data_IF_152786043047
#
_entry.id   IF_152786043047
#
_cell.length_a   1.000
_cell.length_b   1.000
_cell.length_c   1.000
_cell.angle_alpha   90.00
_cell.angle_beta   90.00
_cell.angle_gamma   90.00
#
_symmetry.space_group_name_H-M   'P 1'
#
loop_
_entity.id
_entity.type
_entity.pdbx_description
1 polymer ?
#
# COMPACT_ATOMS: atom_id res chain seq x y z
N UNK A 1 16.82 -0.14 37.34
CA UNK A 1 17.91 -0.36 35.93
C UNK A 1 18.45 -1.67 35.61
N UNK A 2 16.72 -2.54 34.87
CA UNK A 2 17.14 -3.72 34.46
C UNK A 2 16.11 -3.71 33.32
N UNK A 3 15.56 -3.02 32.90
CA UNK A 3 14.64 -2.81 31.30
C UNK A 3 15.47 -2.35 30.24
N UNK A 4 16.55 -1.39 30.45
CA UNK A 4 17.29 -1.12 30.02
C UNK A 4 18.48 -2.22 29.29
N UNK A 5 19.21 -3.14 29.96
CA UNK A 5 19.85 -4.23 29.89
C UNK A 5 18.91 -5.23 28.94
N UNK A 6 17.40 -5.81 29.52
CA UNK A 6 16.95 -6.54 28.59
C UNK A 6 16.92 -6.36 27.60
N UNK A 7 16.42 -4.54 27.02
CA UNK A 7 16.33 -4.41 25.24
C UNK A 7 17.89 -4.61 24.55
N UNK A 8 19.18 -3.88 25.45
CA UNK A 8 19.80 -4.34 25.21
C UNK A 8 20.28 -5.83 24.53
N UNK A 9 19.99 -6.78 25.53
CA UNK A 9 19.66 -7.94 24.50
C UNK A 9 18.86 -8.38 23.34
N UNK A 10 18.20 -7.65 23.27
CA UNK A 10 16.92 -7.36 22.03
C UNK A 10 17.74 -6.59 20.71
N UNK A 11 19.02 -6.07 21.29
CA UNK A 11 19.24 -4.88 19.86
C UNK A 11 20.55 -5.50 19.96
N UNK A 12 21.23 -6.86 20.42
CA UNK A 12 23.02 -6.93 20.54
C UNK A 12 23.39 -8.32 19.98
N UNK A 13 22.49 -8.51 18.50
CA UNK A 13 22.29 -9.58 17.80
C UNK A 13 23.26 -9.05 16.49
N UNK A 14 23.63 -9.77 15.78
CA UNK A 14 24.49 -9.92 14.35
C UNK A 14 24.04 -8.51 13.31
N UNK A 15 24.35 -7.90 12.92
CA UNK A 15 23.43 -7.01 11.97
C UNK A 15 23.57 -7.25 10.78
N UNK A 16 23.55 -8.49 10.25
CA UNK A 16 24.01 -9.16 9.01
C UNK A 16 22.63 -9.33 8.37
N UNK A 17 22.46 -9.09 7.31
CA UNK A 17 20.58 -8.81 6.16
C UNK A 17 20.24 -10.48 6.64
N UNK A 18 21.10 -11.41 7.20
CA UNK A 18 20.45 -12.93 7.42
C UNK A 18 19.94 -12.98 8.86
N UNK A 19 20.11 -11.99 9.94
CA UNK A 19 19.70 -12.02 11.35
C UNK A 19 18.33 -11.21 10.75
N UNK A 20 18.47 -10.14 10.28
CA UNK A 20 16.88 -9.18 10.10
C UNK A 20 16.28 -10.12 9.23
N UNK A 21 16.66 -11.08 8.25
CA UNK A 21 16.14 -11.74 7.58
C UNK A 21 14.98 -12.82 8.16
N UNK A 22 15.88 -13.42 9.16
CA UNK A 22 15.44 -14.71 9.95
C UNK A 22 14.51 -14.06 11.30
N UNK A 23 14.63 -12.62 11.30
CA UNK A 23 13.60 -12.08 12.62
C UNK A 23 12.46 -11.62 11.41
N UNK A 24 12.84 -11.00 10.80
CA UNK A 24 11.43 -10.76 9.53
C UNK A 24 10.85 -11.71 9.40
N UNK A 25 10.94 -12.75 9.28
CA UNK A 25 10.48 -14.29 8.83
C UNK A 25 9.40 -14.79 10.25
N UNK A 26 9.88 -14.63 11.17
CA UNK A 26 9.49 -15.56 12.99
C UNK A 26 8.32 -13.90 12.99
N UNK A 27 8.85 -12.87 12.31
CA UNK A 27 7.33 -12.07 13.16
C UNK A 27 6.16 -11.82 12.32
N UNK A 28 6.30 -12.38 10.60
CA UNK A 28 5.72 -12.81 9.62
C UNK A 28 4.45 -13.78 9.82
N UNK A 29 5.15 -14.63 10.48
CA UNK A 29 4.30 -15.98 11.10
C UNK A 29 3.20 -15.66 12.41
N UNK A 30 4.33 -14.90 12.98
CA UNK A 30 3.00 -14.56 14.55
C UNK A 30 2.05 -13.38 14.21
N UNK A 31 1.75 -12.67 12.71
CA UNK A 31 1.23 -12.12 12.34
C UNK A 31 0.49 -12.46 11.56
N UNK A 32 0.08 -13.43 11.13
CA UNK A 32 -0.64 -14.31 9.87
C UNK A 32 -1.45 -15.31 10.67
N UNK A 33 -0.92 -15.91 11.83
CA UNK A 33 -1.47 -16.55 13.29
C UNK A 33 -2.61 -15.27 14.21
N UNK A 34 -2.39 -13.89 14.31
CA UNK A 34 -2.90 -13.22 14.99
C UNK A 34 -4.11 -12.28 14.07
N UNK A 35 -4.39 -12.72 12.74
CA UNK A 35 -5.02 -11.53 12.18
C UNK A 35 -5.56 -12.38 10.76
N UNK A 36 -5.62 -13.87 10.17
CA UNK A 36 -5.81 -14.80 9.61
C UNK A 36 -6.88 -15.55 9.80
N UNK A 37 -8.77 -14.73 10.04
CA UNK A 37 -9.50 -15.43 10.71
C UNK A 37 -10.95 -15.02 10.17
N UNK A 38 -11.28 -14.03 9.38
CA UNK A 38 -12.67 -14.07 8.73
C UNK A 38 -12.66 -13.69 7.75
N UNK A 39 -14.36 -13.92 7.46
CA UNK A 39 -14.62 -14.50 6.30
C UNK A 39 -13.98 -13.54 5.15
N UNK A 40 -13.77 -13.37 3.81
CA UNK A 40 -13.41 -12.31 3.09
C UNK A 40 -14.02 -12.20 2.56
N UNK A 41 -15.04 -10.86 2.55
CA UNK A 41 -15.89 -10.22 1.66
C UNK A 41 -15.06 -9.84 0.11
N UNK A 42 -16.19 -9.99 -0.65
CA UNK A 42 -16.06 -10.00 -2.23
C UNK A 42 -17.06 -9.17 -2.89
N UNK A 43 -16.54 -8.77 -4.34
CA UNK A 43 -17.59 -8.31 -4.85
C UNK A 43 -18.57 -7.25 -4.29
N UNK A 44 -18.94 -6.09 -5.20
CA UNK A 44 -19.98 -4.99 -5.04
C UNK A 44 -20.44 -5.25 -3.37
N UNK A 45 -20.31 -4.47 -2.37
CA UNK A 45 -21.11 -5.32 -1.27
C UNK A 45 -22.20 -3.43 -0.56
N UNK A 46 -23.30 -3.63 -0.96
CA UNK A 46 -24.65 -2.63 -1.45
C UNK A 46 -24.74 -2.06 0.03
N UNK A 47 -24.27 -3.07 1.47
CA UNK A 47 -24.79 -2.23 2.89
C UNK A 47 -23.49 -1.30 3.35
N UNK A 48 -22.51 -1.70 2.18
CA UNK A 48 -21.54 -0.48 2.97
C UNK A 48 -21.14 0.26 1.68
N UNK A 49 -21.48 0.32 0.42
CA UNK A 49 -21.55 0.99 -0.43
C UNK A 49 -20.05 0.78 -1.14
N UNK A 50 -19.75 -0.50 -1.11
CA UNK A 50 -17.95 0.01 -1.31
C UNK A 50 -17.79 -2.02 -1.96
N UNK A 51 -16.40 -1.91 -2.56
CA UNK A 51 -15.68 -2.73 -3.28
C UNK A 51 -14.86 -3.84 -2.87
N UNK A 52 -14.63 -5.35 -2.71
CA UNK A 52 -13.81 -5.97 -2.03
C UNK A 52 -13.62 -6.79 -3.55
N UNK A 53 -11.99 -7.24 -3.65
CA UNK A 53 -11.67 -7.58 -4.31
C UNK A 53 -11.93 -9.15 -4.38
N UNK A 54 -12.32 -9.70 -5.51
CA UNK A 54 -12.83 -11.43 -5.71
C UNK A 54 -11.92 -11.51 -6.83
N UNK A 55 -11.21 -11.13 -7.79
CA UNK A 55 -10.25 -11.71 -8.26
C UNK A 55 -10.31 -12.20 -9.75
N UNK A 56 -11.67 -11.51 -9.94
CA UNK A 56 -12.43 -11.99 -11.17
C UNK A 56 -12.90 -10.96 -11.65
N UNK A 57 -13.47 -10.37 -12.86
CA UNK A 57 -14.02 -9.21 -13.10
C UNK A 57 -15.64 -9.34 -14.62
N UNK A 58 -16.20 -9.07 -14.65
CA UNK A 58 -18.13 -9.60 -15.29
C UNK A 58 -17.95 -8.29 -16.72
N UNK A 59 -17.33 -7.14 -15.95
CA UNK A 59 -17.88 -5.57 -16.66
C UNK A 59 -16.43 -4.86 -16.19
N UNK A 60 -16.38 -3.35 -17.26
CA UNK A 60 -15.12 -2.71 -16.77
C UNK A 60 -15.49 -2.04 -15.86
N UNK A 61 -16.83 -1.98 -15.13
CA UNK A 61 -16.73 -0.88 -13.64
C UNK A 61 -15.85 -2.14 -12.47
N UNK A 62 -16.42 -3.68 -12.52
CA UNK A 62 -15.82 -4.73 -12.08
C UNK A 62 -14.21 -4.92 -12.57
N UNK A 63 -13.44 -4.65 -13.21
CA UNK A 63 -12.25 -4.94 -13.74
C UNK A 63 -11.30 -3.47 -13.10
N UNK A 64 -12.42 -2.08 -13.42
CA UNK A 64 -11.56 -1.08 -12.10
C UNK A 64 -11.49 -1.63 -11.23
N UNK A 65 -12.41 -1.57 -10.42
CA UNK A 65 -12.72 -1.67 -9.29
C UNK A 65 -11.55 -2.89 -8.16
N UNK A 66 -11.39 -3.89 -9.42
CA UNK A 66 -10.15 -5.17 -8.75
C UNK A 66 -8.87 -4.41 -8.36
N UNK A 67 -8.65 -3.39 -9.62
CA UNK A 67 -7.30 -3.21 -9.64
C UNK A 67 -6.99 -2.08 -8.74
N UNK A 68 -8.36 -0.77 -8.90
CA UNK A 68 -8.26 -0.12 -7.39
C UNK A 68 -8.20 -1.46 -5.79
N UNK A 69 -8.66 -2.03 -5.92
CA UNK A 69 -8.41 -2.63 -4.74
C UNK A 69 -7.27 -2.96 -4.48
N UNK A 70 -6.60 -3.59 -5.22
CA UNK A 70 -5.18 -3.81 -5.20
C UNK A 70 -4.36 -2.98 -4.98
N UNK A 71 -4.23 -1.64 -5.38
CA UNK A 71 -4.15 -0.21 -4.96
C UNK A 71 -4.18 0.31 -3.32
N UNK A 72 -5.57 -0.23 -2.93
CA UNK A 72 -5.97 0.25 -1.68
C UNK A 72 -5.34 -0.32 -0.65
N UNK A 73 -4.55 -1.47 -0.93
CA UNK A 73 -3.83 -1.66 0.03
C UNK A 73 -2.49 -1.19 0.39
N UNK A 74 -2.02 -0.30 -0.35
CA UNK A 74 -1.10 0.95 0.35
C UNK A 74 -1.53 1.64 1.29
N UNK A 75 -3.23 1.95 1.48
CA UNK A 75 -3.62 2.55 2.46
C UNK A 75 -3.15 1.81 3.57
N UNK A 76 -3.35 0.80 3.68
CA UNK A 76 -3.41 0.23 5.27
C UNK A 76 -2.09 -0.17 5.80
N UNK A 77 -1.36 -0.27 4.37
CA UNK A 77 0.29 -0.50 4.95
C UNK A 77 0.91 0.98 5.29
N UNK A 78 -0.18 2.46 4.78
CA UNK A 78 0.24 3.79 5.31
C UNK A 78 -0.16 4.15 5.92
N UNK A 79 -1.38 3.54 6.64
CA UNK A 79 -1.80 3.70 8.32
C UNK A 79 -0.81 2.89 9.16
N UNK A 80 -0.36 1.63 9.13
CA UNK A 80 0.48 0.60 9.21
C UNK A 80 1.83 1.67 10.23
N UNK A 81 2.51 2.13 9.12
CA UNK A 81 3.62 2.89 8.62
C UNK A 81 3.61 4.11 9.65
N UNK A 82 2.46 4.98 9.56
CA UNK A 82 2.06 5.98 10.13
C UNK A 82 2.28 6.19 12.15
N UNK A 83 1.45 4.93 12.49
CA UNK A 83 1.11 4.28 13.67
C UNK A 83 2.53 4.38 14.09
N UNK A 84 3.72 3.15 13.70
CA UNK A 84 4.50 3.11 14.10
C UNK A 84 5.43 3.74 13.97
N UNK A 85 5.40 5.03 13.05
CA UNK A 85 6.15 6.14 13.04
C UNK A 85 6.03 7.27 14.39
N UNK A 86 4.42 7.49 14.43
CA UNK A 86 4.18 8.21 15.69
C UNK A 86 4.41 8.02 17.00
N UNK A 87 4.23 6.51 16.95
CA UNK A 87 4.68 6.07 18.33
C UNK A 87 6.43 5.73 18.63
N UNK A 88 7.15 6.38 17.30
CA UNK A 88 8.28 6.17 17.53
C UNK A 88 8.94 4.69 17.70
N UNK A 89 8.26 3.89 17.18
CA UNK A 89 8.68 2.46 17.14
C UNK A 89 9.04 2.16 15.95
N UNK A 90 10.27 2.71 15.58
CA UNK A 90 10.94 2.68 14.46
C UNK A 90 11.61 1.36 13.98
N UNK A 91 11.43 0.20 14.75
CA UNK A 91 11.70 -1.08 14.17
C UNK A 91 10.23 -1.79 13.69
N UNK A 92 9.32 -1.16 14.66
CA UNK A 92 7.82 -1.38 13.35
C UNK A 92 8.04 -0.86 12.43
N UNK A 93 8.42 0.27 12.24
CA UNK A 93 8.25 0.77 11.02
C UNK A 93 8.87 0.26 9.80
N UNK A 94 10.42 0.13 10.24
CA UNK A 94 11.37 -0.70 9.52
C UNK A 94 10.77 -2.00 9.19
N UNK A 95 9.75 -2.94 9.99
CA UNK A 95 9.36 -3.80 9.65
C UNK A 95 8.14 -3.78 8.66
N UNK A 96 7.23 -2.21 8.99
CA UNK A 96 6.33 -2.19 7.54
C UNK A 96 6.39 -2.29 6.54
N UNK A 97 7.74 -1.01 6.27
CA UNK A 97 8.76 -1.39 4.83
C UNK A 97 9.14 -2.31 4.28
N UNK A 98 9.57 -3.18 4.98
CA UNK A 98 9.96 -4.75 4.46
C UNK A 98 8.86 -5.45 3.60
N UNK A 99 7.94 -5.52 4.38
CA UNK A 99 6.27 -6.36 4.46
C UNK A 99 5.81 -6.11 3.23
N UNK A 100 6.21 -4.58 3.17
CA UNK A 100 4.78 -3.41 1.86
C UNK A 100 5.56 -3.66 1.01
N UNK A 101 7.18 -3.97 0.85
CA UNK A 101 8.04 -4.65 -0.47
C UNK A 101 7.92 -6.04 -0.38
N UNK A 102 7.57 -7.00 0.25
CA UNK A 102 7.27 -8.34 -0.13
C UNK A 102 6.00 -8.72 -0.65
N UNK A 103 4.63 -7.88 0.02
CA UNK A 103 3.68 -7.81 -0.73
C UNK A 103 3.15 -7.16 -1.87
N UNK A 104 4.37 -6.21 -2.68
CA UNK A 104 3.89 -5.70 -3.88
C UNK A 104 4.64 -7.04 -4.95
N UNK A 105 5.39 -8.34 -4.07
CA UNK A 105 5.07 -8.94 -5.39
C UNK A 105 3.72 -9.92 -5.44
N UNK A 106 3.26 -10.39 -4.64
CA UNK A 106 1.64 -10.85 -4.64
C UNK A 106 0.61 -10.10 -5.21
N UNK A 107 0.64 -8.61 -4.78
CA UNK A 107 -0.28 -7.95 -5.73
C UNK A 107 0.00 -7.78 -7.04
N UNK A 108 1.10 -7.98 -7.20
CA UNK A 108 1.63 -8.06 -9.04
C UNK A 108 0.91 -9.04 -9.29
N UNK A 109 0.99 -10.49 -9.02
CA UNK A 109 0.67 -11.76 -9.36
C UNK A 109 -1.18 -11.62 -9.38
N UNK A 110 -1.37 -11.33 -8.54
CA UNK A 110 -3.36 -10.87 -8.56
C UNK A 110 -3.16 -10.20 -9.74
N UNK A 111 -2.39 -8.85 -10.22
CA UNK A 111 -3.24 -8.30 -11.35
C UNK A 111 -2.96 -8.70 -12.68
N UNK A 112 -1.63 -9.51 -12.75
CA UNK A 112 -1.19 -9.93 -13.50
C UNK A 112 -2.48 -11.39 -14.27
N UNK A 113 -2.65 -11.79 -12.78
CA UNK A 113 -3.97 -12.95 -13.18
C UNK A 113 -5.39 -12.44 -14.17
N UNK A 114 -5.83 -10.68 -13.66
CA UNK A 114 -6.66 -10.45 -14.18
C UNK A 114 -6.86 -9.69 -15.78
N UNK A 115 -5.27 -9.70 -15.68
CA UNK A 115 -4.84 -9.31 -17.15
C UNK A 115 -5.50 -8.21 -17.72
N UNK A 116 -5.53 -7.90 -19.25
CA UNK A 116 -5.81 -6.70 -19.79
C UNK A 116 -7.40 -7.04 -20.00
N UNK A 117 -8.23 -5.60 -20.00
CA UNK A 117 -9.66 -5.76 -20.31
C UNK A 117 -10.06 -5.82 -21.27
N UNK A 118 -10.18 -6.76 -22.35
CA UNK A 118 -10.75 -7.04 -23.97
C UNK A 118 -9.39 -6.17 -25.14
N UNK A 119 -7.90 -6.18 -24.47
CA UNK A 119 -7.05 -5.79 -24.80
C UNK A 119 -6.44 -4.69 -24.15
N UNK A 120 -7.11 -3.85 -23.51
CA UNK A 120 -6.88 -2.56 -23.15
C UNK A 120 -6.57 -2.82 -21.23
N UNK A 121 -4.90 -2.65 -21.72
CA UNK A 121 -4.13 -3.16 -20.37
C UNK A 121 -3.68 -1.64 -19.57
N UNK A 122 -4.69 -0.46 -19.95
CA UNK A 122 -4.44 1.45 -19.70
C UNK A 122 -4.30 1.19 -18.02
N UNK A 123 -5.34 0.71 -17.49
CA UNK A 123 -5.30 0.12 -16.15
C UNK A 123 -4.37 -0.39 -15.34
N UNK A 124 -4.31 -1.49 -15.75
CA UNK A 124 -2.85 -2.56 -15.59
C UNK A 124 -1.72 -1.83 -15.28
N UNK A 125 -1.42 -0.96 -16.17
CA UNK A 125 -0.20 -0.38 -16.61
C UNK A 125 0.34 0.57 -15.53
N UNK A 126 -0.96 1.36 -15.49
CA UNK A 126 -1.28 2.04 -14.24
C UNK A 126 -0.70 1.90 -13.00
N UNK A 127 -1.85 1.27 -12.59
CA UNK A 127 -1.73 -0.06 -11.81
C UNK A 127 0.18 -0.50 -10.87
N UNK A 128 0.61 -1.10 -12.31
CA UNK A 128 2.16 -1.53 -11.78
C UNK A 128 3.07 0.28 -11.65
N UNK A 129 2.79 1.39 -11.91
CA UNK A 129 3.66 2.10 -11.75
C UNK A 129 2.73 2.61 -10.30
N UNK A 130 2.29 2.48 -9.78
CA UNK A 130 1.64 3.02 -8.35
C UNK A 130 2.53 2.06 -7.53
N UNK A 131 2.58 0.60 -7.89
CA UNK A 131 3.39 -0.64 -7.02
C UNK A 131 4.84 -0.18 -7.12
N UNK A 132 5.56 -0.15 -8.53
CA UNK A 132 7.28 0.92 -8.47
C UNK A 132 7.29 1.88 -7.89
N UNK A 133 6.32 2.93 -7.69
CA UNK A 133 6.30 4.23 -6.73
C UNK A 133 6.49 3.44 -5.27
N UNK A 134 5.84 2.81 -4.81
CA UNK A 134 5.81 2.44 -3.18
C UNK A 134 6.71 1.86 -3.51
N UNK A 135 7.33 0.42 -4.14
CA UNK A 135 8.86 -0.05 -3.77
C UNK A 135 9.54 1.05 -3.69
N UNK A 136 9.75 2.03 -5.04
CA UNK A 136 10.69 3.10 -4.66
C UNK A 136 10.60 3.85 -3.52
N UNK A 137 9.47 4.43 -2.88
CA UNK A 137 9.48 5.04 -1.57
C UNK A 137 9.87 3.92 -0.14
N UNK A 138 9.87 2.52 -0.35
CA UNK A 138 9.63 1.64 0.48
C UNK A 138 11.59 2.02 0.77
N UNK A 139 11.89 1.32 -0.46
CA UNK A 139 13.44 1.13 -0.60
C UNK A 139 14.44 2.66 -0.37
N UNK A 140 13.74 3.79 -0.92
CA UNK A 140 14.61 5.25 -0.68
C UNK A 140 13.63 6.32 0.47
N UNK A 141 12.65 6.24 0.26
CA UNK A 141 11.68 7.53 0.95
C UNK A 141 11.64 7.15 2.35
N UNK A 142 11.01 6.15 2.67
CA UNK A 142 10.72 5.99 4.59
C UNK A 142 12.12 5.37 4.85
N UNK A 143 12.62 4.36 4.34
CA UNK A 143 14.38 4.34 4.69
C UNK A 143 14.89 5.21 5.23
N UNK A 144 14.59 6.46 4.39
CA UNK A 144 15.42 7.58 4.82
C UNK A 144 14.95 8.24 5.91
N UNK A 145 13.41 8.27 5.70
CA UNK A 145 12.85 9.22 6.71
C UNK A 145 13.40 8.21 8.53
N UNK A 146 13.30 6.96 8.50
CA UNK A 146 13.23 6.07 9.75
C UNK A 146 14.77 6.65 10.10
N UNK A 147 15.90 6.39 9.12
CA UNK A 147 17.51 6.48 9.56
C UNK A 147 17.07 8.06 10.00
N UNK A 148 16.59 9.32 9.64
CA UNK A 148 16.86 10.83 10.25
C UNK A 148 15.88 10.67 11.39
N UNK A 149 14.95 9.82 11.57
CA UNK A 149 14.40 10.25 13.05
C UNK A 149 14.72 9.28 14.02
N UNK A 150 15.87 8.08 13.87
CA UNK A 150 16.88 6.86 14.61
C UNK A 150 17.84 8.31 14.94
N UNK A 151 18.45 9.25 14.28
CA UNK A 151 19.55 9.86 14.44
C UNK A 151 18.82 11.54 15.40
N UNK A 152 17.59 11.32 15.71
CA UNK A 152 17.30 12.42 16.36
C UNK A 152 16.62 13.78 15.39
N UNK A 153 16.22 13.40 14.05
CA UNK A 153 16.01 14.63 13.33
C UNK A 153 14.87 15.13 13.07
N UNK A 154 13.37 14.76 13.98
CA UNK A 154 12.43 14.58 13.63
C UNK A 154 11.79 15.99 13.86
N UNK A 155 11.33 16.49 12.92
CA UNK A 155 11.10 17.63 12.99
C UNK A 155 11.62 18.75 12.28
N UNK A 156 13.15 18.65 12.13
CA UNK A 156 13.93 19.33 11.31
C UNK A 156 13.51 19.55 10.24
N UNK A 157 14.23 21.26 9.40
CA UNK A 157 13.99 21.36 8.30
C UNK A 157 14.25 19.92 7.20
N UNK A 158 15.34 19.34 7.52
CA UNK A 158 15.95 18.52 6.27
C UNK A 158 14.85 17.15 6.75
N UNK A 159 14.35 16.59 7.69
CA UNK A 159 13.43 15.94 7.79
C UNK A 159 11.92 16.10 7.35
N UNK A 160 11.40 17.44 7.46
CA UNK A 160 10.37 18.25 6.48
C UNK A 160 10.61 17.85 4.89
N UNK A 161 11.29 18.44 4.36
CA UNK A 161 12.20 18.03 3.23
C UNK A 161 11.64 16.78 2.60
N UNK A 162 12.13 16.17 3.22
CA UNK A 162 11.96 14.44 2.91
C UNK A 162 10.64 13.85 3.28
N UNK A 163 9.90 14.56 4.31
CA UNK A 163 8.20 14.02 3.90
C UNK A 163 7.56 14.73 3.01
N UNK A 164 7.87 15.85 2.44
CA UNK A 164 7.42 16.88 1.52
C UNK A 164 7.77 16.17 0.29
N UNK A 165 9.30 15.65 -0.02
CA UNK A 165 9.38 14.47 -1.42
C UNK A 165 8.77 13.69 -1.45
N UNK A 166 8.51 13.03 -0.32
CA UNK A 166 7.65 11.29 -0.31
C UNK A 166 6.63 11.96 -0.40
N UNK A 167 5.30 12.94 0.14
CA UNK A 167 4.03 13.09 -0.24
C UNK A 167 4.09 13.62 -1.88
N UNK A 168 5.05 14.35 -2.04
CA UNK A 168 4.48 14.63 -3.54
C UNK A 168 4.99 12.92 -4.68
N UNK A 169 5.62 12.61 -3.85
CA UNK A 169 5.45 10.88 -4.81
C UNK A 169 4.55 10.24 -4.94
N UNK A 170 3.60 10.53 -3.10
CA UNK A 170 2.35 9.71 -3.02
C UNK A 170 1.06 10.19 -4.26
N UNK A 171 1.00 11.49 -4.03
CA UNK A 171 -0.26 11.95 -4.84
C UNK A 171 -0.05 11.82 -6.14
N UNK A 172 1.55 12.19 -7.24
CA UNK A 172 1.33 12.18 -8.23
C UNK A 172 0.91 10.46 -8.69
N UNK A 173 1.35 9.52 -7.94
CA UNK A 173 0.94 8.00 -7.86
C UNK A 173 -0.71 8.13 -8.07
N UNK A 174 -0.89 8.27 -7.12
CA UNK A 174 -2.96 8.32 -6.80
C UNK A 174 -3.61 8.72 -7.71
N UNK A 175 -3.28 10.35 -8.25
CA UNK A 175 -3.90 11.02 -9.42
C UNK A 175 -3.36 10.51 -10.91
N UNK A 176 -2.51 9.85 -11.09
CA UNK A 176 -2.15 8.87 -12.56
C UNK A 176 -3.23 7.67 -12.00
N UNK A 177 -3.11 7.51 -10.91
CA UNK A 177 -4.11 6.14 -11.47
C UNK A 177 -5.75 6.49 -11.44
N UNK A 178 -5.89 7.59 -10.68
CA UNK A 178 -7.44 7.89 -11.06
C UNK A 178 -7.82 8.38 -12.54
N UNK A 179 -6.82 9.06 -13.17
CA UNK A 179 -6.68 9.62 -14.22
C UNK A 179 -7.09 8.39 -15.44
N UNK A 180 -6.23 7.13 -14.94
CA UNK A 180 -6.06 5.72 -16.11
C UNK A 180 -7.67 5.32 -15.29
N UNK A 181 -8.48 5.65 -14.56
CA UNK A 181 -9.32 4.88 -13.91
C UNK A 181 -10.36 5.41 -14.82
N UNK A 182 -10.58 6.92 -14.68
CA UNK A 182 -11.64 7.56 -15.49
C UNK A 182 -11.68 7.45 -16.79
N UNK A 183 -10.51 7.81 -17.88
CA UNK A 183 -9.75 7.56 -19.08
C UNK A 183 -10.47 5.96 -19.66
N UNK A 184 -10.17 4.94 -18.47
CA UNK A 184 -10.71 3.56 -18.61
C UNK A 184 -11.86 3.55 -18.81
N UNK A 185 -12.88 3.89 -17.98
CA UNK A 185 -14.24 3.67 -17.88
C UNK A 185 -14.98 4.63 -18.85
N UNK A 186 -14.47 5.46 -19.28
CA UNK A 186 -14.95 6.39 -19.99
C UNK A 186 -14.73 5.57 -22.01
N UNK A 187 -13.73 5.16 -21.91
CA UNK A 187 -13.22 4.29 -23.27
C UNK A 187 -14.49 3.14 -23.31
N UNK A 188 -14.63 2.37 -22.14
CA UNK A 188 -15.54 1.63 -21.92
C UNK A 188 -17.27 1.65 -21.99
N UNK A 189 -17.48 3.05 -22.21
CA UNK A 189 -18.80 3.16 -22.04
C UNK A 189 -19.85 3.42 -20.90
N UNK A 190 -18.52 3.98 -19.63
CA UNK A 190 -19.22 3.61 -18.51
C UNK A 190 -19.08 4.92 -17.84
N UNK A 191 -18.36 6.31 -18.44
CA UNK A 191 -17.85 7.58 -17.87
C UNK A 191 -19.08 8.57 -17.86
N UNK A 192 -20.03 8.40 -19.03
CA UNK A 192 -21.70 9.30 -19.06
C UNK A 192 -22.53 8.69 -17.73
N UNK A 193 -22.21 8.95 -16.71
CA UNK A 193 -23.36 8.99 -15.82
C UNK A 193 -24.06 10.32 -16.14
N UNK A 194 -24.68 10.63 -17.10
CA UNK A 194 -25.37 11.66 -17.11
C UNK A 194 -26.29 11.37 -15.96
N UNK A 195 -25.93 12.19 -14.90
CA UNK A 195 -27.29 12.83 -13.59
C UNK A 195 -27.94 13.65 -14.33
N UNK A 196 -29.06 12.74 -14.93
CA UNK A 196 -30.29 13.37 -15.56
C UNK A 196 -30.58 13.57 -14.31
N UNK A 197 -30.60 14.75 -14.12
CA UNK A 197 -31.64 15.23 -13.28
C UNK A 197 -32.67 15.57 -13.23
N UNK A 198 -33.49 14.11 -12.80
CA UNK A 198 -34.84 14.13 -12.89
C UNK A 198 -35.35 15.31 -11.92
N UNK A 199 -35.11 16.42 -12.45
CA UNK A 199 -35.49 17.78 -11.59
C UNK A 199 -36.88 17.77 -12.39
N UNK A 200 -37.95 17.11 -11.72
CA UNK A 200 -39.73 16.82 -12.07
C UNK A 200 -40.42 18.28 -12.46
N UNK A 201 -41.34 18.53 -13.19
CA UNK A 201 -41.87 19.30 -13.62
C UNK A 201 -43.07 18.06 -14.58
#
# INVERSE_FOLDING_TARGET
MDLFKKLQGLFGGDNSAEAIEKQMQKMQEQMQAAFGGEEQKRGWQPDEGCYYAKGEYDNAVEYNNELICLSNYGLDQMAKMNDAMDAKDYNRAEWVRLEWIEDLKGLREQAAALGAYDGDDRMLKALYKVFDGWEALMKDGYKTLIKMRLDGLRGTPEEQAQLKKNNTILVRLIDNLNDASEEFLDAHGVGDYDYDDDDED
#
